data_IF_440788311690
#
_entry.id   IF_440788311690
#
_cell.length_a   1.000
_cell.length_b   1.000
_cell.length_c   1.000
_cell.angle_alpha   90.00
_cell.angle_beta   90.00
_cell.angle_gamma   90.00
#
_symmetry.space_group_name_H-M   'P 1'
#
loop_
_entity.id
_entity.type
_entity.pdbx_description
1 polymer ?
#
# COMPACT_ATOMS: atom_id res chain seq x y z
N UNK A 1 21.79 16.75 -2.07
CA UNK A 1 20.93 17.78 -1.21
C UNK A 1 19.51 16.60 -0.90
N UNK A 2 18.92 16.61 0.52
CA UNK A 2 18.18 15.81 0.63
C UNK A 2 16.65 16.38 0.71
N UNK A 3 15.90 15.98 0.37
CA UNK A 3 14.22 16.64 -0.08
C UNK A 3 13.01 16.12 1.40
N UNK A 4 12.91 16.71 2.44
CA UNK A 4 11.94 16.09 3.21
C UNK A 4 10.72 16.44 2.36
N UNK A 5 9.87 15.24 2.35
CA UNK A 5 8.17 15.80 1.74
C UNK A 5 7.76 14.65 3.84
N UNK A 6 7.20 15.95 4.28
CA UNK A 6 6.59 15.63 6.09
C UNK A 6 5.54 15.84 5.82
N UNK A 7 4.71 14.68 6.45
CA UNK A 7 3.39 14.56 6.41
C UNK A 7 3.03 15.17 8.32
N UNK A 8 2.87 16.72 8.52
CA UNK A 8 2.89 16.88 9.79
C UNK A 8 1.69 15.88 10.83
N UNK A 9 0.39 15.85 10.11
CA UNK A 9 -0.88 15.05 10.65
C UNK A 9 -0.60 13.40 10.67
N UNK A 10 0.67 13.44 10.64
CA UNK A 10 0.57 11.62 10.65
C UNK A 10 0.84 11.36 12.39
N UNK A 11 0.30 9.96 12.70
CA UNK A 11 -0.09 9.66 14.07
C UNK A 11 -0.98 10.57 14.70
N UNK A 12 -2.11 10.57 14.10
CA UNK A 12 -2.62 12.24 14.95
C UNK A 12 -1.68 12.79 15.60
N UNK A 13 -1.50 13.78 14.61
CA UNK A 13 -0.62 15.09 14.77
C UNK A 13 1.02 15.12 15.21
N UNK A 14 1.45 13.96 15.50
CA UNK A 14 2.70 14.13 15.74
C UNK A 14 3.88 13.67 14.73
N UNK A 15 3.41 13.71 13.68
CA UNK A 15 4.53 13.98 12.45
C UNK A 15 5.22 15.31 12.35
N UNK A 16 4.42 16.14 13.33
CA UNK A 16 5.22 17.81 13.63
C UNK A 16 6.17 17.30 14.45
N UNK A 17 6.37 16.69 15.46
CA UNK A 17 6.79 16.96 16.85
C UNK A 17 8.24 15.67 15.86
N UNK A 18 8.03 14.74 15.16
CA UNK A 18 9.23 14.22 14.49
C UNK A 18 9.79 14.77 13.61
N UNK A 19 9.15 15.58 13.29
CA UNK A 19 10.20 16.92 12.12
C UNK A 19 10.72 17.52 13.16
N UNK A 20 10.23 18.15 14.32
CA UNK A 20 11.31 19.06 15.02
C UNK A 20 12.44 18.23 15.27
N UNK A 21 12.40 17.12 15.71
CA UNK A 21 13.61 16.49 16.31
C UNK A 21 14.83 16.20 15.17
N UNK A 22 14.14 15.64 14.13
CA UNK A 22 15.40 15.40 12.69
C UNK A 22 15.57 16.98 12.24
N UNK A 23 14.54 17.99 12.33
CA UNK A 23 15.32 19.24 11.89
C UNK A 23 16.22 19.73 13.14
N UNK A 24 16.69 19.40 14.34
CA UNK A 24 17.92 19.50 14.59
C UNK A 24 19.02 19.20 15.14
N UNK A 25 19.09 17.48 14.30
CA UNK A 25 19.51 16.93 14.47
C UNK A 25 20.43 17.63 12.86
N UNK A 26 19.71 17.47 11.66
CA UNK A 26 20.09 18.03 10.33
C UNK A 26 20.91 19.34 10.22
N UNK A 27 20.13 19.90 11.39
CA UNK A 27 20.91 21.67 11.71
C UNK A 27 22.11 21.66 12.46
N UNK A 28 22.67 20.74 13.54
CA UNK A 28 23.15 20.58 14.33
C UNK A 28 24.56 19.89 13.55
N UNK A 29 24.34 19.14 12.27
CA UNK A 29 25.15 18.55 11.57
C UNK A 29 25.54 19.59 10.72
N UNK A 30 24.97 20.40 9.98
CA UNK A 30 25.04 21.37 9.32
C UNK A 30 24.95 20.54 7.83
N UNK A 31 23.97 19.66 7.61
CA UNK A 31 23.20 18.90 6.56
C UNK A 31 22.56 19.30 5.54
N UNK A 32 22.72 20.16 4.22
CA UNK A 32 22.08 20.56 3.91
C UNK A 32 20.23 20.17 3.43
N UNK A 33 19.50 20.32 3.61
CA UNK A 33 18.13 19.99 3.13
C UNK A 33 17.35 20.99 2.62
N UNK A 34 15.96 20.44 2.14
CA UNK A 34 14.99 21.49 2.03
C UNK A 34 13.66 20.38 2.82
N UNK A 35 12.17 21.25 3.13
CA UNK A 35 11.28 20.73 3.40
C UNK A 35 9.63 21.02 3.23
N UNK A 36 9.45 19.92 2.79
CA UNK A 36 8.00 20.28 1.89
C UNK A 36 7.22 19.62 3.16
N UNK A 37 6.16 20.76 3.59
CA UNK A 37 4.84 19.91 4.39
C UNK A 37 3.47 19.77 3.65
N UNK A 38 3.29 18.58 4.08
CA UNK A 38 1.89 18.36 3.27
C UNK A 38 0.67 19.28 3.95
N UNK A 39 -0.28 19.81 3.08
CA UNK A 39 -1.83 20.49 3.34
C UNK A 39 -2.80 20.05 3.66
N UNK A 40 -2.76 18.43 3.31
CA UNK A 40 -3.88 17.36 3.43
C UNK A 40 -3.72 16.33 2.47
N UNK A 41 -4.66 15.31 2.30
CA UNK A 41 -4.65 14.46 1.09
C UNK A 41 -4.71 14.58 -0.04
N UNK A 42 -3.73 13.52 -0.59
CA UNK A 42 -3.42 13.91 -2.24
C UNK A 42 -2.31 15.05 -2.49
N UNK A 43 -1.75 15.92 -1.26
CA UNK A 43 -1.13 17.07 -1.65
C UNK A 43 0.60 16.20 -1.77
N UNK A 44 0.80 15.44 -1.33
CA UNK A 44 2.29 14.58 -1.79
C UNK A 44 2.33 14.16 -3.22
N UNK A 45 1.16 13.96 -3.62
CA UNK A 45 1.22 13.51 -5.22
C UNK A 45 1.99 14.40 -5.85
N UNK A 46 1.20 16.07 -5.72
CA UNK A 46 1.62 17.14 -6.52
C UNK A 46 3.00 17.45 -5.60
N UNK A 47 3.45 17.41 -4.51
CA UNK A 47 4.59 17.99 -4.38
C UNK A 47 5.35 16.92 -4.69
N UNK A 48 5.42 15.62 -5.12
CA UNK A 48 6.46 14.74 -5.74
C UNK A 48 6.50 15.03 -7.54
N UNK A 49 5.65 15.25 -7.43
CA UNK A 49 5.52 15.46 -8.85
C UNK A 49 5.98 16.61 -9.52
N UNK A 50 5.79 17.27 -9.15
CA UNK A 50 6.75 19.16 -9.17
C UNK A 50 8.33 19.00 -9.35
N UNK A 51 8.47 18.07 -7.57
CA UNK A 51 10.01 17.60 -7.68
C UNK A 51 10.76 17.08 -8.95
N UNK A 52 9.91 15.72 -8.99
CA UNK A 52 10.55 14.90 -9.84
C UNK A 52 10.54 15.02 -11.64
N UNK A 53 9.29 15.62 -11.97
CA UNK A 53 8.93 15.95 -13.43
C UNK A 53 9.39 17.02 -13.96
N UNK A 54 10.55 17.75 -12.95
CA UNK A 54 11.83 18.72 -13.46
C UNK A 54 12.75 18.51 -13.55
N UNK A 55 13.12 17.18 -13.30
CA UNK A 55 14.30 16.67 -13.71
C UNK A 55 14.31 15.69 -14.84
N UNK A 56 15.63 16.76 -15.13
CA UNK A 56 16.62 16.52 -16.91
C UNK A 56 17.32 14.60 -16.86
N UNK A 57 17.26 14.27 -17.64
CA UNK A 57 18.46 12.74 -17.26
C UNK A 57 19.48 13.31 -17.60
N UNK A 58 20.22 14.35 -17.75
CA UNK A 58 21.86 15.10 -17.39
C UNK A 58 21.89 15.55 -16.40
N UNK A 59 20.69 15.71 -15.85
CA UNK A 59 20.31 16.41 -14.50
C UNK A 59 20.89 15.62 -13.02
N UNK A 60 21.15 16.36 -11.75
CA UNK A 60 21.57 16.00 -10.47
C UNK A 60 20.39 14.90 -9.65
N UNK A 61 20.66 13.69 -9.43
CA UNK A 61 19.85 13.08 -9.05
C UNK A 61 19.05 13.61 -7.40
N UNK A 62 17.71 13.52 -7.15
CA UNK A 62 17.11 14.12 -5.69
C UNK A 62 16.97 13.00 -5.01
N UNK A 63 17.03 13.47 -4.30
CA UNK A 63 16.64 12.41 -2.68
C UNK A 63 15.66 12.95 -2.03
N UNK A 64 14.23 11.72 -2.56
CA UNK A 64 12.95 12.70 -1.57
C UNK A 64 13.27 11.80 0.01
N UNK A 65 13.13 11.64 0.94
CA UNK A 65 12.97 11.64 2.23
C UNK A 65 11.53 11.57 2.73
N UNK A 66 10.76 10.54 2.56
CA UNK A 66 9.34 10.22 3.07
C UNK A 66 9.25 10.56 4.58
N UNK A 67 9.13 11.23 5.26
CA UNK A 67 8.35 11.30 6.53
C UNK A 67 6.45 11.57 6.76
N UNK A 68 6.45 10.33 6.92
CA UNK A 68 4.57 9.41 7.33
C UNK A 68 4.60 8.04 7.87
N UNK A 69 3.37 8.07 7.11
CA UNK A 69 2.89 6.70 7.11
C UNK A 69 2.73 5.76 5.86
N UNK A 70 2.31 4.69 5.70
CA UNK A 70 2.49 4.00 4.35
C UNK A 70 1.84 4.68 3.11
N UNK A 71 0.25 5.66 3.16
CA UNK A 71 -0.48 6.57 2.47
C UNK A 71 0.15 7.38 1.97
N UNK A 72 1.15 8.48 2.78
CA UNK A 72 2.03 9.40 2.61
C UNK A 72 3.18 8.74 1.96
N UNK A 73 3.89 7.55 1.77
CA UNK A 73 4.54 7.08 0.87
C UNK A 73 4.08 6.54 -0.31
N UNK A 74 3.14 6.23 -0.66
CA UNK A 74 2.05 5.96 -1.21
C UNK A 74 1.37 7.00 -2.18
N UNK A 75 1.35 8.12 -1.92
CA UNK A 75 1.05 9.66 -2.21
C UNK A 75 2.20 9.64 -3.11
N UNK A 76 3.72 9.99 -2.37
CA UNK A 76 4.55 10.20 -2.99
C UNK A 76 4.65 9.69 -4.70
N UNK A 77 4.77 8.07 -4.05
CA UNK A 77 5.22 7.33 -5.25
C UNK A 77 4.42 7.52 -6.49
N UNK A 78 3.20 7.70 -6.22
CA UNK A 78 2.05 8.00 -7.12
C UNK A 78 2.84 9.45 -7.81
N UNK A 79 3.39 10.39 -7.66
CA UNK A 79 3.81 11.66 -7.95
C UNK A 79 5.18 11.29 -8.79
N UNK A 80 5.80 10.30 -8.54
CA UNK A 80 7.19 10.47 -9.01
C UNK A 80 7.39 10.41 -10.43
N UNK A 81 7.55 11.06 -11.43
CA UNK A 81 7.41 11.26 -12.59
C UNK A 81 9.00 10.50 -13.57
N UNK A 82 9.89 11.03 -12.77
CA UNK A 82 11.34 10.47 -13.28
C UNK A 82 11.99 9.21 -11.76
N UNK A 83 12.16 8.29 -11.96
CA UNK A 83 12.31 6.78 -11.10
C UNK A 83 13.52 7.00 -11.20
N UNK A 84 14.41 7.37 -12.17
CA UNK A 84 15.76 6.62 -12.52
C UNK A 84 16.53 7.93 -11.84
N UNK A 85 15.85 9.35 -11.72
CA UNK A 85 16.34 10.47 -10.99
C UNK A 85 16.20 10.47 -9.60
N UNK A 86 15.47 9.82 -9.07
CA UNK A 86 14.94 9.88 -8.07
C UNK A 86 15.04 8.82 -6.65
N UNK A 87 15.87 9.36 -5.80
CA UNK A 87 16.56 8.19 -4.69
C UNK A 87 15.37 8.60 -3.81
N UNK A 88 14.86 7.03 -3.01
CA UNK A 88 13.56 7.31 -2.10
C UNK A 88 13.85 6.97 -1.26
N UNK A 89 13.80 7.36 0.15
CA UNK A 89 13.64 7.00 1.85
C UNK A 89 13.17 7.22 2.41
N UNK A 90 12.62 6.19 3.71
CA UNK A 90 11.87 6.54 4.43
C UNK A 90 11.44 6.60 5.92
N UNK A 91 10.84 7.43 6.55
CA UNK A 91 10.96 7.91 8.11
C UNK A 91 9.41 7.11 8.30
N UNK A 92 9.12 6.17 9.12
CA UNK A 92 8.22 5.66 9.16
C UNK A 92 7.49 6.50 10.54
N UNK A 93 6.76 7.32 10.33
CA UNK A 93 5.87 7.80 11.61
C UNK A 93 4.16 7.68 11.49
N UNK A 94 3.70 6.84 10.72
CA UNK A 94 2.40 6.12 10.66
C UNK A 94 2.04 5.28 11.73
N UNK A 95 0.73 4.62 11.70
CA UNK A 95 0.13 3.74 12.71
C UNK A 95 0.77 2.21 12.04
N UNK A 96 0.46 1.80 11.03
CA UNK A 96 0.56 0.46 10.60
C UNK A 96 2.70 0.58 10.23
N UNK A 97 3.03 1.17 9.11
CA UNK A 97 4.19 1.12 8.47
C UNK A 97 4.51 -0.02 8.57
N UNK A 98 3.62 -0.99 7.83
CA UNK A 98 4.03 -2.33 6.81
C UNK A 98 5.04 -2.77 6.20
N UNK A 99 5.25 -1.14 4.92
CA UNK A 99 6.24 -0.80 4.57
C UNK A 99 7.97 -1.05 5.32
N UNK A 100 7.67 -0.56 6.55
CA UNK A 100 9.17 -0.40 7.22
C UNK A 100 9.57 -2.10 8.07
N UNK A 101 7.90 -2.49 8.14
CA UNK A 101 7.79 -3.72 8.41
C UNK A 101 8.89 -4.75 8.07
N UNK A 102 8.55 -4.77 7.03
CA UNK A 102 9.15 -5.56 6.18
C UNK A 102 10.74 -5.64 5.70
N UNK A 103 10.98 -4.17 5.67
CA UNK A 103 12.40 -3.68 5.06
C UNK A 103 13.57 -3.87 6.25
N UNK A 104 12.27 -4.00 7.43
CA UNK A 104 13.87 -3.71 8.49
C UNK A 104 14.16 -1.75 8.81
N UNK A 105 13.16 -1.30 8.54
CA UNK A 105 13.51 0.12 8.73
C UNK A 105 13.14 0.04 10.30
N UNK A 106 13.64 1.09 11.11
CA UNK A 106 13.17 1.50 12.27
C UNK A 106 12.10 2.16 12.51
N UNK A 107 11.36 1.88 13.61
CA UNK A 107 9.75 2.92 13.94
C UNK A 107 10.10 4.29 14.79
N UNK A 108 11.76 4.26 15.27
CA UNK A 108 12.04 5.26 15.67
C UNK A 108 12.87 6.04 14.75
N UNK A 109 11.99 7.17 14.24
CA UNK A 109 12.51 8.17 13.48
C UNK A 109 13.80 8.70 13.52
N UNK A 110 14.42 8.70 14.27
CA UNK A 110 15.90 9.24 14.86
C UNK A 110 16.57 7.89 14.17
N UNK A 111 16.41 6.79 14.35
CA UNK A 111 17.19 5.81 14.18
C UNK A 111 17.56 5.56 12.16
N UNK A 112 15.50 5.92 11.89
CA UNK A 112 15.67 5.25 10.09
C UNK A 112 16.60 6.91 9.87
N UNK A 113 16.23 8.29 10.59
CA UNK A 113 17.31 9.48 9.82
C UNK A 113 18.58 8.84 9.75
N UNK A 114 19.42 8.64 11.15
CA UNK A 114 20.77 8.12 11.18
C UNK A 114 21.27 7.24 10.29
N UNK A 115 20.28 5.83 9.66
CA UNK A 115 20.49 4.90 9.49
C UNK A 115 20.48 5.58 7.23
N UNK A 116 19.69 6.60 7.42
CA UNK A 116 19.44 7.41 5.75
C UNK A 116 21.16 7.98 6.07
N UNK A 117 21.31 8.53 6.83
CA UNK A 117 22.64 9.58 6.68
C UNK A 117 23.92 8.96 6.13
N UNK A 118 24.48 7.77 7.12
CA UNK A 118 25.36 7.43 7.58
C UNK A 118 25.98 6.06 6.74
N UNK A 119 24.49 4.98 6.55
CA UNK A 119 24.91 3.74 5.98
C UNK A 119 23.85 3.29 5.05
N UNK A 120 22.87 4.35 4.53
CA UNK A 120 21.80 3.52 3.84
C UNK A 120 22.88 3.42 2.71
N UNK A 121 21.94 2.10 1.95
CA UNK A 121 22.31 1.46 0.61
C UNK A 121 21.49 1.30 -0.36
N UNK A 122 21.60 1.56 -1.46
CA UNK A 122 20.72 1.33 -2.66
C UNK A 122 20.34 0.00 -2.76
N UNK A 123 18.67 -0.36 -2.34
CA UNK A 123 17.82 -1.28 -2.43
C UNK A 123 17.08 -1.56 -3.50
N UNK A 124 17.36 -1.58 -4.95
CA UNK A 124 15.87 -1.07 -5.54
C UNK A 124 14.48 -2.26 -5.48
N UNK A 125 13.69 -1.25 -5.29
CA UNK A 125 12.49 -1.99 -5.01
C UNK A 125 11.50 -2.10 -6.11
N UNK A 126 10.33 -2.74 -6.14
CA UNK A 126 9.63 -3.50 -6.91
C UNK A 126 8.20 -2.00 -6.86
N UNK A 127 7.40 -1.47 -8.32
CA UNK A 127 6.67 -1.12 -8.03
C UNK A 127 5.63 -1.68 -8.62
N UNK A 128 4.12 -1.80 -7.65
CA UNK A 128 2.90 -2.04 -8.47
C UNK A 128 2.15 -1.19 -9.42
N UNK A 129 1.42 -1.72 -10.22
CA UNK A 129 0.62 -0.86 -11.01
C UNK A 129 -0.70 -2.09 -11.04
N UNK A 130 -1.62 -0.76 -10.81
CA UNK A 130 -3.34 -1.33 -10.80
C UNK A 130 -3.86 -0.23 -12.05
N UNK A 131 -4.68 -0.56 -12.62
CA UNK A 131 -5.40 -0.50 -13.84
C UNK A 131 -6.82 -0.85 -13.58
N UNK A 132 -7.66 0.00 -13.84
CA UNK A 132 -8.84 0.09 -13.93
C UNK A 132 -9.41 -0.63 -15.61
N UNK A 133 -9.80 -1.33 -16.08
CA UNK A 133 -10.92 -1.57 -17.11
C UNK A 133 -12.13 -1.62 -17.17
N UNK A 134 -12.73 -1.26 -15.83
CA UNK A 134 -14.03 -0.91 -14.99
C UNK A 134 -13.97 -0.05 -14.19
N UNK A 135 -14.70 1.07 -14.09
CA UNK A 135 -14.97 1.41 -12.46
C UNK A 135 -16.16 2.34 -12.71
N UNK A 136 -17.12 1.95 -11.03
CA UNK A 136 -18.43 2.41 -10.83
C UNK A 136 -18.11 3.36 -9.44
N UNK A 137 -19.05 4.09 -9.45
CA UNK A 137 -19.14 4.84 -8.40
C UNK A 137 -19.89 3.77 -6.81
N UNK A 138 -19.39 5.32 -5.94
CA UNK A 138 -19.19 4.46 -4.55
C UNK A 138 -21.01 4.29 -3.66
N UNK A 139 -21.80 4.52 -4.96
CA UNK A 139 -22.94 4.11 -4.52
C UNK A 139 -23.46 2.69 -5.57
N UNK A 140 -22.40 1.96 -6.08
CA UNK A 140 -22.41 0.65 -6.87
C UNK A 140 -23.00 0.19 -8.11
N UNK A 141 -23.65 1.43 -8.62
CA UNK A 141 -24.53 1.01 -9.52
C UNK A 141 -24.48 1.64 -10.80
N UNK A 142 -23.44 2.74 -11.63
CA UNK A 142 -23.48 3.42 -12.23
C UNK A 142 -22.04 3.79 -12.92
N UNK A 143 -21.84 2.84 -13.73
CA UNK A 143 -20.25 3.34 -14.33
C UNK A 143 -19.68 4.53 -14.86
N UNK A 144 -18.71 4.59 -14.21
CA UNK A 144 -17.92 6.23 -14.22
C UNK A 144 -17.52 6.60 -15.75
N UNK A 145 -18.06 7.97 -16.18
CA UNK A 145 -17.70 8.55 -17.40
C UNK A 145 -16.58 8.79 -17.89
N UNK A 146 -15.91 8.73 -16.73
CA UNK A 146 -14.09 8.62 -16.77
C UNK A 146 -13.86 7.75 -16.13
N UNK A 147 -12.41 6.80 -17.33
CA UNK A 147 -12.12 5.58 -16.76
C UNK A 147 -11.32 6.20 -15.12
N UNK A 148 -11.20 5.22 -14.01
CA UNK A 148 -10.30 5.31 -12.88
C UNK A 148 -8.76 5.70 -13.37
N UNK A 149 -8.15 6.75 -12.85
CA UNK A 149 -6.67 6.70 -13.26
C UNK A 149 -5.74 5.64 -12.74
N UNK A 150 -5.29 5.17 -13.32
CA UNK A 150 -4.17 4.20 -12.86
C UNK A 150 -3.55 4.46 -11.58
N UNK A 151 -3.27 3.42 -10.72
CA UNK A 151 -2.88 3.73 -9.51
C UNK A 151 -1.31 2.65 -9.32
N UNK A 152 -0.22 2.97 -8.60
CA UNK A 152 0.81 2.66 -8.55
C UNK A 152 0.43 2.22 -6.83
N UNK A 153 1.44 1.19 -6.29
CA UNK A 153 1.58 0.73 -5.11
C UNK A 153 2.58 0.39 -4.66
N UNK A 154 3.56 0.70 -3.54
CA UNK A 154 4.72 -0.34 -2.79
C UNK A 154 4.22 -1.26 -2.16
N UNK A 155 3.21 -1.49 -1.18
CA UNK A 155 2.71 -2.98 -1.00
C UNK A 155 1.89 -3.58 -0.68
N UNK A 156 1.25 -3.19 -1.57
CA UNK A 156 -0.64 -4.22 -1.90
C UNK A 156 -1.50 -3.54 -2.75
N UNK A 157 -1.87 -4.20 -3.38
CA UNK A 157 -3.22 -4.21 -3.99
C UNK A 157 -4.28 -4.99 -3.91
N UNK A 158 -5.71 -4.95 -3.81
CA UNK A 158 -6.46 -5.50 -3.11
C UNK A 158 -7.71 -5.41 -3.54
N UNK A 159 -8.87 -6.40 -3.77
CA UNK A 159 -9.98 -6.16 -4.30
C UNK A 159 -11.05 -7.29 -3.37
N UNK A 160 -12.54 -6.39 -2.63
CA UNK A 160 -13.03 -7.56 -2.12
C UNK A 160 -13.45 -6.81 -0.62
N UNK A 161 -13.57 -7.80 0.25
CA UNK A 161 -13.38 -7.62 1.55
C UNK A 161 -12.26 -6.61 2.40
N UNK A 162 -10.97 -6.85 1.88
CA UNK A 162 -10.29 -6.09 2.59
C UNK A 162 -10.51 -4.88 2.28
N UNK A 163 -10.74 -4.76 0.83
CA UNK A 163 -10.74 -3.04 0.34
C UNK A 163 -12.64 -2.52 0.96
N UNK A 164 -13.10 -3.19 1.10
CA UNK A 164 -14.27 -2.93 1.84
C UNK A 164 -14.26 -2.36 3.12
N UNK A 165 -13.24 -3.00 4.26
CA UNK A 165 -12.61 -2.30 5.17
C UNK A 165 -11.94 -0.95 5.12
N UNK A 166 -10.97 -1.26 4.17
CA UNK A 166 -10.20 0.32 4.19
C UNK A 166 -11.23 1.09 3.54
N UNK A 167 -12.07 1.23 2.78
CA UNK A 167 -13.20 1.99 1.97
C UNK A 167 -13.97 2.66 3.38
N UNK A 168 -14.19 1.54 4.41
CA UNK A 168 -15.25 2.16 5.75
C UNK A 168 -13.81 2.77 6.81
N UNK A 169 -13.22 2.51 6.99
CA UNK A 169 -12.22 2.93 7.89
C UNK A 169 -11.78 4.66 7.00
N UNK A 170 -11.75 4.85 6.48
CA UNK A 170 -11.57 5.98 5.79
C UNK A 170 -12.64 7.36 5.66
N UNK A 171 -13.95 6.62 6.32
CA UNK A 171 -14.49 7.79 6.33
C UNK A 171 -15.31 7.38 7.58
N UNK A 172 -15.05 6.46 8.17
CA UNK A 172 -15.43 6.07 9.85
C UNK A 172 -15.12 7.34 10.94
N UNK A 173 -15.92 8.63 11.47
CA UNK A 173 -15.71 9.21 12.31
C UNK A 173 -15.16 8.71 13.75
N UNK A 174 -15.80 7.76 13.91
CA UNK A 174 -15.27 6.61 15.39
C UNK A 174 -14.07 6.09 15.19
N UNK A 175 -13.57 5.93 13.80
CA UNK A 175 -12.23 5.60 14.15
C UNK A 175 -11.09 6.61 14.71
N UNK A 176 -10.89 8.08 14.68
CA UNK A 176 -10.46 9.05 15.12
C UNK A 176 -10.72 9.26 16.61
N UNK A 177 -12.06 9.05 17.13
CA UNK A 177 -12.49 9.20 18.73
C UNK A 177 -11.68 7.89 19.01
N UNK A 178 -11.67 6.34 18.54
CA UNK A 178 -11.14 5.59 19.00
C UNK A 178 -9.67 5.22 19.05
N UNK A 179 -9.40 5.96 17.91
CA UNK A 179 -7.45 6.10 17.76
C UNK A 179 -7.12 6.90 18.70
N UNK A 180 -7.53 7.90 18.94
CA UNK A 180 -7.31 8.68 20.35
C UNK A 180 -7.59 8.02 21.92
N UNK A 181 -8.62 6.82 21.86
CA UNK A 181 -8.31 6.60 23.03
C UNK A 181 -7.89 5.03 23.36
N UNK A 182 -6.94 4.82 22.22
CA UNK A 182 -5.63 3.60 22.12
C UNK A 182 -6.72 2.44 22.06
N UNK A 183 -7.91 2.65 21.47
CA UNK A 183 -9.03 1.31 21.39
C UNK A 183 -8.67 1.17 19.54
N UNK A 184 -8.47 1.43 18.86
CA UNK A 184 -7.86 1.49 16.91
C UNK A 184 -7.66 -0.24 16.80
N UNK A 185 -7.32 -1.03 17.24
CA UNK A 185 -7.63 -2.56 17.06
C UNK A 185 -8.87 -2.83 16.86
N UNK A 186 -10.16 -2.29 17.88
CA UNK A 186 -11.34 -3.01 18.51
C UNK A 186 -12.26 -2.57 17.13
N UNK A 187 -11.58 -0.92 16.96
CA UNK A 187 -12.54 -0.29 15.57
C UNK A 187 -12.65 -1.22 14.26
N UNK A 188 -10.94 -1.35 13.87
CA UNK A 188 -10.96 -2.10 13.08
C UNK A 188 -11.45 -3.72 12.83
N UNK A 189 -11.74 -4.37 13.85
CA UNK A 189 -12.15 -5.22 13.67
C UNK A 189 -13.85 -5.40 13.92
N UNK A 190 -14.42 -4.47 14.78
CA UNK A 190 -15.56 -3.95 14.39
C UNK A 190 -16.00 -3.75 13.21
N UNK A 191 -15.71 -2.86 12.13
CA UNK A 191 -15.71 -2.95 10.62
C UNK A 191 -15.12 -3.79 10.38
N UNK A 192 -14.83 -4.71 10.49
CA UNK A 192 -14.22 -5.81 9.60
C UNK A 192 -15.26 -7.05 9.63
N UNK A 193 -15.88 -7.00 10.54
CA UNK A 193 -17.22 -7.68 11.30
C UNK A 193 -18.49 -7.49 10.44
N UNK A 194 -18.45 -6.14 10.25
CA UNK A 194 -19.87 -5.54 9.63
C UNK A 194 -19.43 -5.56 8.06
N UNK A 195 -18.36 -5.39 7.41
CA UNK A 195 -17.94 -5.79 5.89
C UNK A 195 -18.60 -7.03 5.77
N UNK A 196 -18.02 -7.90 6.65
CA UNK A 196 -18.05 -9.75 6.47
C UNK A 196 -19.47 -10.04 6.16
N UNK A 197 -20.45 -9.04 7.32
CA UNK A 197 -21.76 -9.56 7.17
C UNK A 197 -21.90 -8.94 5.70
N UNK A 198 -21.53 -7.90 5.20
CA UNK A 198 -22.32 -7.08 3.98
C UNK A 198 -21.47 -8.07 3.02
N UNK A 199 -20.25 -8.33 2.83
CA UNK A 199 -19.65 -8.66 1.77
C UNK A 199 -21.13 -9.93 1.08
N UNK A 200 -20.76 -10.33 -0.22
CA UNK A 200 -21.93 -11.04 -1.51
C UNK A 200 -20.83 -11.88 -1.48
N UNK A 201 -21.69 -12.78 -2.48
CA UNK A 201 -21.29 -13.78 -2.99
C UNK A 201 -20.74 -13.78 -4.48
N UNK A 202 -19.80 -13.10 -4.56
CA UNK A 202 -19.09 -12.82 -5.71
C UNK A 202 -18.22 -13.92 -6.37
N UNK A 203 -18.46 -14.21 -7.15
CA UNK A 203 -17.06 -14.93 -8.04
C UNK A 203 -16.31 -14.20 -8.97
N UNK A 204 -14.97 -14.91 -9.22
CA UNK A 204 -13.78 -14.40 -9.59
C UNK A 204 -13.11 -14.91 -10.80
N UNK A 205 -12.55 -14.43 -11.80
CA UNK A 205 -11.58 -15.08 -12.88
C UNK A 205 -10.35 -14.68 -12.57
N UNK A 206 -9.31 -15.32 -12.20
CA UNK A 206 -7.92 -14.71 -12.44
C UNK A 206 -7.28 -15.29 -13.76
N UNK A 207 -6.93 -14.55 -14.28
CA UNK A 207 -5.53 -14.75 -15.35
C UNK A 207 -4.47 -14.84 -14.92
N UNK A 208 -3.19 -15.45 -14.50
CA UNK A 208 -2.39 -15.58 -13.91
C UNK A 208 -1.32 -15.41 -15.19
N UNK A 209 -0.68 -14.34 -15.40
CA UNK A 209 0.74 -14.58 -16.05
C UNK A 209 2.29 -14.41 -15.58
N UNK A 210 2.92 -15.56 -15.30
CA UNK A 210 4.13 -15.76 -14.65
C UNK A 210 5.25 -15.09 -15.59
N UNK A 211 6.81 -15.48 -15.27
CA UNK A 211 7.69 -15.16 -15.93
C UNK A 211 7.73 -15.85 -17.01
N UNK A 212 7.21 -15.70 -18.42
CA UNK A 212 7.78 -16.55 -19.65
C UNK A 212 6.03 -16.41 -20.07
N UNK A 213 6.01 -17.72 -21.01
CA UNK A 213 4.37 -17.99 -21.65
C UNK A 213 3.71 -18.56 -21.15
N UNK A 214 4.01 -18.55 -19.45
CA UNK A 214 2.68 -19.33 -19.27
C UNK A 214 1.79 -18.63 -18.48
N UNK A 215 0.56 -19.01 -18.92
CA UNK A 215 -0.96 -18.37 -18.14
C UNK A 215 -1.87 -19.43 -17.57
N UNK A 216 -1.89 -18.86 -16.42
CA UNK A 216 -2.68 -19.98 -15.56
C UNK A 216 -4.16 -18.95 -15.39
N UNK A 217 -5.27 -19.53 -15.66
CA UNK A 217 -6.79 -19.23 -15.66
C UNK A 217 -7.30 -20.42 -14.70
N UNK A 218 -7.48 -18.92 -13.25
CA UNK A 218 -8.61 -19.96 -11.73
C UNK A 218 -9.69 -19.31 -11.68
N UNK A 219 -10.59 -19.91 -11.67
CA UNK A 219 -11.80 -19.93 -11.15
C UNK A 219 -12.28 -20.05 -9.16
N UNK A 220 -12.62 -18.66 -9.41
CA UNK A 220 -12.86 -18.67 -7.44
C UNK A 220 -14.50 -18.27 -7.22
N UNK A 221 -15.17 -19.15 -6.58
CA UNK A 221 -16.30 -18.88 -6.35
C UNK A 221 -16.93 -18.43 -4.91
N UNK A 222 -17.65 -17.76 -4.39
CA UNK A 222 -17.72 -17.19 -3.41
C UNK A 222 -16.40 -16.41 -2.51
N UNK A 223 -16.39 -15.48 -3.67
CA UNK A 223 -15.05 -14.80 -3.49
C UNK A 223 -14.79 -13.82 -1.71
N UNK A 224 -14.15 -14.02 -0.63
CA UNK A 224 -13.81 -13.17 0.17
C UNK A 224 -13.03 -12.12 -0.85
N UNK A 225 -11.75 -12.22 -0.66
CA UNK A 225 -10.92 -11.23 -0.96
C UNK A 225 -9.74 -11.55 -1.71
N UNK A 226 -9.08 -10.64 -2.61
CA UNK A 226 -7.40 -11.48 -3.39
C UNK A 226 -6.84 -10.11 -2.71
N UNK A 227 -6.07 -10.44 -2.48
CA UNK A 227 -4.66 -9.35 -1.79
C UNK A 227 -3.26 -9.75 -2.80
N UNK A 228 -2.80 -8.54 -3.78
CA UNK A 228 -1.92 -8.91 -4.67
C UNK A 228 -0.64 -8.04 -3.94
N UNK A 229 0.87 -9.15 -3.89
CA UNK A 229 1.30 -7.98 -3.04
C UNK A 229 2.64 -8.28 -3.20
N UNK A 230 3.32 -7.14 -3.03
CA UNK A 230 5.40 -7.25 -3.24
C UNK A 230 5.57 -7.40 -2.28
N UNK A 231 5.57 -7.22 -0.69
CA UNK A 231 5.73 -7.06 0.64
C UNK A 231 4.87 -7.91 1.64
N UNK A 232 5.60 -8.97 2.19
CA UNK A 232 5.03 -10.09 3.40
C UNK A 232 3.95 -9.64 4.01
N UNK A 233 3.71 -8.06 4.29
CA UNK A 233 2.97 -7.58 5.26
C UNK A 233 1.86 -6.47 5.17
N UNK A 234 0.64 -5.91 5.40
CA UNK A 234 -0.06 -5.44 5.28
C UNK A 234 -1.86 -5.73 6.46
N UNK A 235 -2.09 -4.26 6.36
CA UNK A 235 -3.11 -4.21 7.33
C UNK A 235 -2.73 -4.06 8.78
N UNK A 236 -1.89 -3.46 9.08
CA UNK A 236 -0.93 -3.52 10.26
C UNK A 236 -0.16 -4.60 10.42
N UNK A 237 0.01 -5.62 10.11
CA UNK A 237 1.10 -6.99 10.25
C UNK A 237 0.37 -7.85 10.29
N UNK A 238 -0.71 -8.17 9.19
CA UNK A 238 -1.26 -9.22 8.74
C UNK A 238 0.00 -9.87 7.93
N UNK A 239 0.18 -10.93 7.94
CA UNK A 239 1.63 -11.77 7.41
C UNK A 239 1.10 -12.69 6.02
N UNK A 240 0.53 -11.91 5.33
CA UNK A 240 -0.61 -12.62 4.27
C UNK A 240 -0.03 -13.25 3.40
N UNK A 241 1.20 -12.48 2.88
CA UNK A 241 1.94 -13.64 1.44
C UNK A 241 3.38 -13.78 2.48
N UNK A 242 3.83 -15.04 2.88
CA UNK A 242 4.64 -15.03 3.21
C UNK A 242 5.95 -15.47 2.46
N UNK A 243 6.81 -14.88 2.46
CA UNK A 243 7.95 -14.98 1.48
C UNK A 243 7.90 -14.10 0.39
N UNK A 244 6.60 -13.21 -0.16
CA UNK A 244 7.23 -11.72 -1.07
C UNK A 244 8.38 -11.10 -1.00
N UNK A 245 9.03 -10.78 -2.25
CA UNK A 245 10.42 -10.30 -2.66
C UNK A 245 9.79 -8.87 -3.56
N UNK A 246 10.20 -7.93 -2.73
CA UNK A 246 9.83 -6.86 -3.17
C UNK A 246 10.58 -6.28 -4.48
N UNK A 247 11.46 -7.06 -4.95
CA UNK A 247 12.91 -7.15 -6.12
C UNK A 247 12.80 -7.77 -7.21
N UNK A 248 12.07 -9.12 -7.32
CA UNK A 248 11.85 -9.91 -8.23
C UNK A 248 10.80 -9.86 -9.26
N UNK A 249 10.19 -8.63 -9.07
CA UNK A 249 9.13 -8.30 -10.36
C UNK A 249 7.92 -9.30 -10.00
N UNK A 250 7.81 -9.90 -9.32
CA UNK A 250 6.44 -10.88 -9.24
C UNK A 250 5.41 -10.29 -7.67
N UNK A 251 4.14 -10.39 -8.62
CA UNK A 251 3.70 -10.33 -7.02
C UNK A 251 3.08 -11.66 -6.37
N UNK A 252 2.96 -11.64 -5.08
CA UNK A 252 2.11 -12.73 -5.02
C UNK A 252 0.82 -12.49 -4.42
N UNK A 253 -0.09 -13.73 -4.24
CA UNK A 253 -1.31 -13.51 -3.95
C UNK A 253 -1.96 -14.20 -3.09
N UNK A 254 -2.63 -13.50 -2.23
CA UNK A 254 -3.13 -14.61 -1.38
C UNK A 254 -4.70 -14.02 -1.36
N UNK A 255 -5.75 -15.40 -1.80
CA UNK A 255 -6.91 -15.30 -2.39
C UNK A 255 -7.84 -16.17 -0.94
N UNK A 256 -9.02 -15.73 -0.50
CA UNK A 256 -9.79 -15.84 0.31
C UNK A 256 -11.44 -16.55 -0.55
N UNK A 257 -11.03 -17.63 -1.11
CA UNK A 257 -12.48 -18.22 -1.60
C UNK A 257 -13.44 -19.54 -1.11
N UNK A 258 -14.31 -19.56 -1.37
CA UNK A 258 -15.51 -21.03 -0.83
C UNK A 258 -15.53 -21.18 0.67
N UNK A 259 -14.98 -19.88 1.33
CA UNK A 259 -14.76 -20.10 2.81
C UNK A 259 -16.38 -19.51 3.17
N UNK A 260 -16.78 -19.97 4.49
CA UNK A 260 -18.33 -19.19 4.45
C UNK A 260 -17.60 -18.60 5.67
N UNK A 261 -18.26 -17.56 6.08
CA UNK A 261 -18.07 -15.92 6.35
C UNK A 261 -17.55 -16.09 7.75
N UNK A 262 -18.02 -17.25 8.94
CA UNK A 262 -17.42 -17.32 9.94
C UNK A 262 -16.47 -18.18 10.48
N UNK A 263 -15.77 -18.84 9.41
CA UNK A 263 -14.79 -19.59 9.28
C UNK A 263 -13.97 -18.57 9.24
N UNK A 264 -13.69 -17.40 8.41
CA UNK A 264 -13.27 -15.94 8.20
C UNK A 264 -12.34 -15.79 9.02
N UNK A 265 -13.17 -15.10 10.28
CA UNK A 265 -13.13 -15.39 11.51
C UNK A 265 -11.82 -16.18 12.56
N UNK A 266 -12.29 -17.21 12.06
CA UNK A 266 -11.31 -17.92 12.65
C UNK A 266 -9.82 -18.23 12.05
N UNK A 267 -10.12 -18.03 10.86
CA UNK A 267 -8.65 -18.32 9.91
C UNK A 267 -8.00 -17.07 9.94
N UNK A 268 -8.97 -15.66 9.96
CA UNK A 268 -8.00 -14.09 10.23
C UNK A 268 -6.90 -13.94 11.19
N UNK A 269 -6.82 -14.09 12.50
CA UNK A 269 -5.61 -14.49 13.06
C UNK A 269 -4.15 -15.25 13.15
N UNK A 270 -4.89 -16.28 12.34
CA UNK A 270 -3.73 -17.27 11.63
C UNK A 270 -2.61 -16.37 10.59
N UNK A 271 -3.69 -15.68 9.73
CA UNK A 271 -2.67 -14.88 9.06
C UNK A 271 -1.65 -13.85 9.92
N UNK A 272 -1.78 -13.42 11.24
CA UNK A 272 -0.59 -12.73 11.65
C UNK A 272 0.56 -13.32 11.80
N UNK A 273 0.48 -14.84 11.67
CA UNK A 273 2.10 -16.12 11.80
C UNK A 273 1.87 -16.45 9.99
N UNK A 274 1.32 -16.24 9.31
CA UNK A 274 1.05 -16.86 8.20
C UNK A 274 0.88 -17.81 8.09
N UNK A 275 -0.04 -18.43 8.95
CA UNK A 275 -0.22 -20.02 9.16
C UNK A 275 -1.51 -20.24 8.32
N UNK A 276 -2.13 -19.50 7.54
CA UNK A 276 -3.58 -19.32 6.78
C UNK A 276 -3.65 -20.15 5.80
N UNK A 277 -3.06 -20.23 5.07
CA UNK A 277 -2.61 -21.19 4.09
C UNK A 277 -3.05 -22.54 4.50
N UNK A 278 -3.05 -22.95 5.85
CA UNK A 278 -3.08 -24.32 6.23
C UNK A 278 -4.51 -24.47 6.19
N UNK A 279 -5.72 -23.56 5.85
CA UNK A 279 -6.74 -23.65 5.69
C UNK A 279 -7.27 -23.71 4.25
N UNK A 280 -8.28 -24.70 3.94
CA UNK A 280 -8.56 -24.92 2.81
C UNK A 280 -9.61 -23.45 2.37
N UNK A 281 -9.81 -23.25 1.26
CA UNK A 281 -10.17 -21.86 0.40
C UNK A 281 -9.21 -20.88 0.58
N UNK A 282 -8.06 -21.07 1.35
CA UNK A 282 -7.10 -20.12 1.28
C UNK A 282 -5.73 -20.60 0.36
N UNK A 283 -5.89 -19.85 -0.84
CA UNK A 283 -4.94 -19.93 -1.93
C UNK A 283 -3.80 -19.08 -1.85
N UNK A 284 -2.81 -19.62 -2.66
CA UNK A 284 -1.18 -18.64 -3.01
C UNK A 284 -1.17 -18.83 -4.65
N UNK A 285 -1.07 -17.92 -4.97
CA UNK A 285 -0.76 -17.52 -6.75
C UNK A 285 0.44 -16.96 -6.89
N UNK A 286 1.02 -17.05 -7.59
CA UNK A 286 2.37 -15.26 -7.62
C UNK A 286 2.55 -15.18 -9.47
N UNK A 287 2.91 -14.10 -9.89
CA UNK A 287 2.90 -13.97 -11.48
C UNK A 287 3.42 -11.99 -11.76
N UNK A 288 3.64 -12.07 -12.47
CA UNK A 288 3.96 -10.44 -13.03
C UNK A 288 2.99 -9.73 -13.10
N UNK A 289 1.74 -10.09 -13.74
CA UNK A 289 0.54 -9.64 -14.35
C UNK A 289 -0.27 -10.25 -13.81
N UNK A 290 -1.41 -10.11 -13.15
CA UNK A 290 -2.70 -10.48 -12.65
C UNK A 290 -3.96 -10.20 -13.55
N UNK A 291 -4.68 -10.53 -14.26
CA UNK A 291 -5.73 -9.47 -14.48
C UNK A 291 -7.05 -10.81 -13.14
N UNK A 292 -8.04 -9.57 -12.76
CA UNK A 292 -8.74 -10.03 -11.77
C UNK A 292 -10.70 -9.75 -12.32
N UNK A 293 -11.36 -10.88 -12.99
CA UNK A 293 -12.54 -10.22 -13.27
C UNK A 293 -13.52 -11.20 -11.95
N UNK A 294 -14.80 -10.20 -11.57
CA UNK A 294 -15.82 -10.50 -10.80
C UNK A 294 -16.80 -10.11 -11.51
N UNK A 295 -17.81 -11.07 -10.86
CA UNK A 295 -19.22 -10.83 -11.26
C UNK A 295 -19.82 -9.85 -10.91
N UNK A 296 -19.26 -9.00 -10.04
CA UNK A 296 -20.12 -7.93 -9.48
C UNK A 296 -19.14 -7.29 -9.16
N UNK A 297 -18.94 -5.71 -9.32
CA UNK A 297 -18.19 -4.71 -8.96
C UNK A 297 -18.03 -4.87 -7.18
N UNK A 298 -16.66 -4.67 -7.01
CA UNK A 298 -15.80 -4.99 -5.33
C UNK A 298 -15.31 -3.35 -5.41
N UNK A 299 -14.73 -3.11 -3.98
CA UNK A 299 -13.82 -1.87 -3.62
C UNK A 299 -12.85 -2.34 -4.05
N UNK A 300 -11.91 -1.56 -4.71
CA UNK A 300 -10.25 -2.09 -4.79
C UNK A 300 -9.42 -1.11 -4.38
N UNK A 301 -8.41 -1.13 -3.60
CA UNK A 301 -7.46 -0.68 -2.90
C UNK A 301 -5.69 -0.54 -3.66
N UNK A 302 -5.01 0.31 -3.06
CA UNK A 302 -3.62 0.36 -3.60
C UNK A 302 -3.09 0.20 -1.94
N UNK A 303 -2.74 0.00 -1.52
CA UNK A 303 -1.95 0.57 -0.15
C UNK A 303 -2.78 0.85 1.21
N UNK A 304 -4.34 0.59 1.53
CA UNK A 304 -5.35 0.77 2.01
C UNK A 304 -5.82 1.82 1.19
N UNK A 305 -5.40 3.03 0.14
CA UNK A 305 -6.39 4.13 -0.50
C UNK A 305 -7.36 3.16 -1.08
N UNK A 306 -8.97 3.48 -0.95
CA UNK A 306 -9.78 3.01 -2.15
C UNK A 306 -10.19 4.07 -2.87
N UNK A 307 -10.40 3.80 -4.20
CA UNK A 307 -10.58 5.02 -5.47
C UNK A 307 -12.16 4.50 -5.51
N UNK A 308 -12.35 3.29 -5.82
CA UNK A 308 -13.40 3.05 -7.03
C UNK A 308 -13.61 1.89 -6.64
N UNK A 309 -15.11 1.45 -6.94
CA UNK A 309 -15.45 -0.46 -7.21
C UNK A 309 -15.24 -0.86 -8.75
N UNK A 310 -14.73 -1.57 -8.93
CA UNK A 310 -14.47 -2.70 -10.55
C UNK A 310 -14.81 -4.12 -10.26
N UNK A 311 -15.21 -4.43 -11.43
CA UNK A 311 -15.34 -5.60 -11.41
C UNK A 311 -14.27 -6.48 -12.70
N UNK A 312 -13.39 -5.69 -13.48
CA UNK A 312 -12.19 -5.85 -13.83
C UNK A 312 -10.85 -5.04 -13.69
N UNK A 313 -10.37 -5.38 -13.30
CA UNK A 313 -8.86 -4.66 -12.97
C UNK A 313 -7.85 -5.80 -13.77
N UNK A 314 -6.58 -5.24 -13.73
CA UNK A 314 -5.13 -5.46 -14.22
C UNK A 314 -4.46 -4.99 -13.56
N UNK A 315 -3.37 -5.99 -12.30
CA UNK A 315 -2.40 -5.37 -11.67
C UNK A 315 -1.37 -6.41 -12.06
N UNK A 316 -0.11 -5.61 -11.73
CA UNK A 316 1.33 -5.80 -12.87
C UNK A 316 2.40 -5.22 -11.69
N UNK A 317 3.64 -5.30 -12.02
CA UNK A 317 4.17 -5.62 -10.81
C UNK A 317 5.84 -4.61 -12.29
N UNK A 318 6.69 -4.05 -12.00
CA UNK A 318 7.89 -3.58 -12.32
C UNK A 318 8.61 -3.66 -11.20
N UNK A 319 9.49 -4.67 -12.32
CA UNK A 319 10.86 -5.01 -11.41
C UNK A 319 11.73 -3.53 -11.16
N UNK A 320 12.49 -3.30 -9.54
CA UNK A 320 13.26 -2.49 -9.16
C UNK A 320 13.16 -0.97 -9.84
N UNK A 321 11.86 -0.75 -10.19
CA UNK A 321 12.07 0.88 -10.38
C UNK A 321 11.50 1.56 -9.29
N UNK A 322 11.63 1.94 -8.20
CA UNK A 322 12.52 2.52 -6.96
C UNK A 322 13.86 2.54 -6.59
N UNK A 323 14.38 3.35 -6.84
CA UNK A 323 15.79 3.55 -6.25
C UNK A 323 15.29 3.88 -4.60
N UNK A 324 15.21 2.61 -3.95
CA UNK A 324 15.05 2.43 -2.20
C UNK A 324 16.29 2.57 -1.58
N UNK A 325 16.34 3.57 -0.76
CA UNK A 325 17.56 3.95 0.47
C UNK A 325 17.15 3.83 1.51
N UNK A 326 17.78 2.51 2.31
CA UNK A 326 17.80 2.73 3.77
C UNK A 326 19.01 1.55 4.24
#
# INVERSE_FOLDING_TARGET
MYSFLVNPASRSGRGQKYWERIKSILEERLIPYQVYFSKGPGDMVNLSRRLTGALTPDGEDIHLVVLGGDGTANEVVQGIENFSKTRFSYIPTGSSNDLARDTGISRDPVEALERILTSAREQPMDVGFLHYNTAYSSDGGQPLEKPAEDRRFLVSSGIGFDAGVCQEAMHSKIKDFLNKAGMGKLTYLGIALKQLIRSGNAAAELTVEGNGDSSQKVSLSRLMFIACMSHCYEGGGFYFCPGADASDGILDLCTVSGVPKWKVLMVLPSAFTGKHYRYNGVERYCGSSIRIRTTVPLWVHTDGEVTCLSDDILVSCSRQLLRFYY
#
